data_IF_706375487706
#
_entry.id   IF_706375487706
#
_cell.length_a   1.000
_cell.length_b   1.000
_cell.length_c   1.000
_cell.angle_alpha   90.00
_cell.angle_beta   90.00
_cell.angle_gamma   90.00
#
_symmetry.space_group_name_H-M   'P 1'
#
loop_
_entity.id
_entity.type
_entity.pdbx_description
1 polymer ?
#
# COMPACT_ATOMS: atom_id res chain seq x y z
N UNK A 1 10.63 3.41 -8.93
CA UNK A 1 9.03 3.74 -8.73
C UNK A 1 8.81 2.35 -8.97
N UNK A 2 7.69 2.60 -7.88
CA UNK A 2 6.45 1.17 -8.10
C UNK A 2 5.24 1.46 -7.71
N UNK A 3 4.14 1.36 -8.50
CA UNK A 3 2.84 1.75 -8.42
C UNK A 3 2.50 0.43 -7.89
N UNK A 4 1.22 0.28 -6.83
CA UNK A 4 0.31 -0.99 -6.62
C UNK A 4 -1.13 -0.33 -6.57
N UNK A 5 -2.09 -0.72 -7.77
CA UNK A 5 -2.99 -0.36 -7.72
C UNK A 5 -3.97 -1.63 -6.93
N UNK A 6 -4.69 -1.87 -5.95
CA UNK A 6 -5.22 -2.64 -5.74
C UNK A 6 -6.61 -2.45 -4.64
N UNK A 7 -8.10 -3.25 -4.62
CA UNK A 7 -9.15 -3.05 -4.41
C UNK A 7 -8.52 -3.95 -2.35
N UNK A 8 -9.36 -3.50 -1.62
CA UNK A 8 -9.14 -4.23 -0.48
C UNK A 8 -10.64 -5.69 -0.24
N UNK A 9 -9.97 -6.88 -0.54
CA UNK A 9 -10.97 -7.72 -0.45
C UNK A 9 -10.92 -8.72 0.91
N UNK A 10 -12.14 -8.95 1.66
CA UNK A 10 -12.06 -9.38 2.79
C UNK A 10 -10.54 -8.80 4.31
N UNK A 11 -10.73 -7.49 4.38
CA UNK A 11 -10.17 -6.96 5.36
C UNK A 11 -8.57 -7.04 4.73
N UNK A 12 -7.74 -7.56 3.25
CA UNK A 12 -6.68 -7.68 3.31
C UNK A 12 -6.43 -7.23 1.55
N UNK A 13 -5.25 -7.99 1.08
CA UNK A 13 -5.01 -7.99 -0.49
C UNK A 13 -5.71 -8.65 -1.39
N UNK A 14 -6.00 -8.97 -2.49
CA UNK A 14 -6.82 -9.71 -3.22
C UNK A 14 -5.74 -10.84 -3.45
N UNK A 15 -6.64 -12.05 -3.84
CA UNK A 15 -5.96 -13.24 -4.06
C UNK A 15 -4.89 -13.57 -5.38
N UNK A 16 -5.11 -12.15 -6.54
CA UNK A 16 -4.35 -11.87 -7.31
C UNK A 16 -2.95 -10.92 -6.85
N UNK A 17 -3.29 -10.63 -5.95
CA UNK A 17 -2.18 -9.57 -5.22
C UNK A 17 -0.97 -10.42 -4.67
N UNK A 18 -1.76 -11.27 -3.75
CA UNK A 18 -0.95 -12.23 -2.96
C UNK A 18 0.08 -13.34 -4.05
N UNK A 19 -0.90 -13.53 -4.73
CA UNK A 19 -0.05 -14.87 -6.12
C UNK A 19 1.07 -13.89 -6.38
N UNK A 20 0.98 -12.62 -6.83
CA UNK A 20 2.38 -11.78 -7.60
C UNK A 20 3.06 -11.81 -6.72
N UNK A 21 2.79 -11.22 -5.33
CA UNK A 21 3.86 -10.93 -3.98
C UNK A 21 4.44 -12.68 -3.99
N UNK A 22 3.54 -13.23 -4.00
CA UNK A 22 4.55 -14.83 -3.70
C UNK A 22 5.40 -15.18 -4.84
N UNK A 23 5.16 -14.68 -6.18
CA UNK A 23 6.27 -14.45 -7.46
C UNK A 23 7.74 -14.07 -7.00
N UNK A 24 7.27 -12.74 -6.51
CA UNK A 24 8.79 -12.21 -6.13
C UNK A 24 9.84 -12.45 -4.63
N UNK A 25 8.55 -12.57 -3.65
CA UNK A 25 9.78 -12.83 -2.53
C UNK A 25 10.14 -14.27 -2.45
N UNK A 26 11.42 -13.59 -3.25
CA UNK A 26 12.04 -15.27 -3.39
C UNK A 26 13.57 -15.38 -2.63
N UNK A 27 13.75 -16.29 -2.20
CA UNK A 27 14.74 -16.50 -1.37
C UNK A 27 15.87 -16.60 -2.44
N UNK A 28 17.59 -16.22 -2.20
CA UNK A 28 18.47 -15.59 -2.79
C UNK A 28 18.29 -14.67 -4.17
N UNK A 29 16.99 -13.98 -4.52
CA UNK A 29 16.51 -13.25 -5.23
C UNK A 29 16.34 -11.72 -4.75
N UNK A 30 15.23 -11.66 -3.91
CA UNK A 30 14.91 -10.08 -3.13
C UNK A 30 14.75 -10.68 -1.91
N UNK A 31 15.50 -11.21 -1.12
CA UNK A 31 15.50 -11.61 0.52
C UNK A 31 16.77 -12.89 0.29
N UNK A 32 17.45 -12.86 1.59
CA UNK A 32 18.47 -14.25 1.56
C UNK A 32 17.80 -14.97 3.15
N UNK A 33 18.05 -16.01 3.76
CA UNK A 33 17.70 -16.50 4.75
C UNK A 33 19.36 -16.55 5.11
N UNK A 34 19.32 -16.66 6.71
CA UNK A 34 20.64 -16.88 7.39
C UNK A 34 20.53 -17.03 8.71
N UNK A 35 21.60 -17.13 9.79
CA UNK A 35 21.30 -17.52 11.20
C UNK A 35 20.92 -16.23 12.10
N UNK A 36 20.59 -14.99 11.74
CA UNK A 36 20.39 -14.04 12.44
C UNK A 36 18.76 -13.16 11.47
N UNK A 37 18.15 -14.52 10.34
CA UNK A 37 17.04 -14.20 9.87
C UNK A 37 17.33 -13.68 8.18
N UNK A 38 15.76 -12.83 7.83
CA UNK A 38 15.93 -12.22 7.13
C UNK A 38 16.93 -11.40 6.40
N UNK A 39 17.43 -11.11 5.54
CA UNK A 39 17.92 -9.93 4.93
C UNK A 39 17.44 -9.42 3.51
N UNK A 40 17.12 -8.62 3.44
CA UNK A 40 16.92 -7.94 1.72
C UNK A 40 17.95 -8.18 1.02
N UNK A 41 17.16 -8.03 -0.08
CA UNK A 41 18.34 -7.66 -1.36
C UNK A 41 18.14 -7.01 -2.25
N UNK A 42 16.98 -6.26 -2.35
CA UNK A 42 16.34 -5.14 -3.29
C UNK A 42 16.89 -3.31 -2.53
N UNK A 43 17.52 -2.54 -3.14
CA UNK A 43 17.55 -1.05 -2.92
C UNK A 43 16.52 -0.65 -2.54
N UNK A 44 16.03 0.07 -1.95
CA UNK A 44 14.90 1.05 -1.39
C UNK A 44 14.46 1.97 -2.65
N UNK A 45 13.57 1.92 -2.72
CA UNK A 45 12.26 3.18 -3.98
C UNK A 45 10.98 3.44 -3.58
N UNK A 46 10.91 4.22 -3.50
CA UNK A 46 9.69 4.88 -3.37
C UNK A 46 8.56 3.77 -4.09
N UNK A 47 7.54 3.43 -3.58
CA UNK A 47 6.90 2.09 -3.51
C UNK A 47 5.25 3.00 -3.51
N UNK A 48 4.13 3.20 -4.30
CA UNK A 48 3.16 3.91 -4.20
C UNK A 48 1.48 2.38 -3.98
N UNK A 49 0.90 3.02 -3.51
CA UNK A 49 -0.07 1.40 -2.94
C UNK A 49 -1.54 2.40 -3.14
N UNK A 50 -1.99 2.12 -3.82
CA UNK A 50 -3.68 3.02 -4.36
C UNK A 50 -4.27 2.08 -4.23
N UNK A 51 -5.34 2.25 -2.42
CA UNK A 51 -6.27 1.26 -2.31
C UNK A 51 -7.45 1.34 -2.27
N UNK A 52 -8.30 0.51 -2.85
CA UNK A 52 -10.02 1.11 -2.60
C UNK A 52 -10.72 0.50 -1.65
N UNK A 53 -11.89 0.67 -0.98
CA UNK A 53 -12.31 -0.27 0.10
C UNK A 53 -13.97 0.17 0.03
N UNK A 54 -14.50 -1.32 -0.01
CA UNK A 54 -15.71 -1.02 0.33
C UNK A 54 -16.46 0.00 1.90
N UNK A 55 -15.67 -0.58 2.60
CA UNK A 55 -15.70 0.01 4.13
C UNK A 55 -14.64 1.14 4.43
N UNK A 56 -14.93 1.86 5.45
CA UNK A 56 -13.42 2.97 6.04
C UNK A 56 -13.26 1.89 6.96
N UNK A 57 -11.94 1.93 7.04
CA UNK A 57 -10.64 1.33 7.70
C UNK A 57 -9.78 2.23 8.46
N UNK A 58 -9.57 3.31 8.01
CA UNK A 58 -9.00 4.54 8.04
C UNK A 58 -9.70 5.99 9.00
N UNK A 59 -9.18 6.17 9.86
CA UNK A 59 -9.33 7.22 10.95
C UNK A 59 -9.64 7.38 12.10
N UNK A 60 -10.74 8.27 12.67
CA UNK A 60 -10.83 8.20 13.74
C UNK A 60 -11.90 7.17 14.31
N UNK A 61 -12.50 6.57 13.35
CA UNK A 61 -13.88 5.69 13.48
C UNK A 61 -13.88 4.80 12.54
N UNK A 62 -12.58 3.88 12.38
CA UNK A 62 -13.13 2.79 11.47
C UNK A 62 -14.16 1.78 11.75
N UNK A 63 -15.14 1.29 10.65
CA UNK A 63 -15.81 0.55 10.33
C UNK A 63 -15.47 -0.51 9.96
N UNK A 64 -13.95 -1.41 9.78
CA UNK A 64 -13.88 -2.66 9.71
C UNK A 64 -12.28 -2.34 9.93
N UNK A 65 -11.81 -3.71 10.06
CA UNK A 65 -10.14 -4.12 10.57
C UNK A 65 -8.95 -3.50 9.02
N UNK A 66 -7.99 -3.01 9.08
CA UNK A 66 -6.95 -3.04 8.14
C UNK A 66 -5.88 -4.17 8.01
N UNK A 67 -5.93 -4.87 7.48
CA UNK A 67 -4.85 -6.13 7.34
C UNK A 67 -4.00 -6.05 5.87
N UNK A 68 -4.42 -4.98 5.43
CA UNK A 68 -3.61 -4.74 4.08
C UNK A 68 -2.66 -3.95 4.23
N UNK A 69 -2.24 -2.81 4.85
CA UNK A 69 -1.26 -1.50 5.36
C UNK A 69 -0.37 -2.67 5.83
N UNK A 70 -0.57 -3.30 7.05
CA UNK A 70 0.92 -3.71 8.03
C UNK A 70 0.90 -5.23 6.85
N UNK A 71 0.27 -6.00 6.27
CA UNK A 71 0.91 -6.96 5.33
C UNK A 71 1.45 -6.47 4.59
N UNK A 72 1.57 -5.57 3.30
CA UNK A 72 2.05 -4.94 2.67
C UNK A 72 3.25 -4.63 2.79
N UNK A 73 3.50 -3.24 4.20
CA UNK A 73 4.60 -2.89 4.86
C UNK A 73 5.47 -4.09 5.16
N UNK A 74 5.01 -4.95 6.08
CA UNK A 74 5.57 -6.21 6.28
C UNK A 74 6.58 -7.02 5.25
N UNK A 75 5.62 -7.44 4.41
CA UNK A 75 6.47 -8.10 2.77
C UNK A 75 7.12 -7.53 2.10
N UNK A 76 6.55 -6.02 1.91
CA UNK A 76 7.93 -5.37 1.00
C UNK A 76 8.50 -4.56 1.63
N UNK A 77 8.71 -4.51 3.02
CA UNK A 77 9.62 -4.32 3.77
C UNK A 77 10.70 -5.65 3.86
N UNK A 78 10.72 -6.93 3.99
CA UNK A 78 11.04 -8.29 3.89
C UNK A 78 12.34 -7.81 2.70
N UNK A 79 11.69 -7.42 1.75
CA UNK A 79 12.66 -7.90 0.39
C UNK A 79 13.10 -6.44 0.04
N UNK A 80 12.99 -5.35 0.91
CA UNK A 80 13.70 -4.37 0.88
C UNK A 80 13.15 -2.73 0.73
N UNK A 81 12.01 -2.98 0.59
CA UNK A 81 11.40 -1.98 -0.33
C UNK A 81 10.64 -1.19 0.96
N UNK A 82 10.93 -0.15 1.57
CA UNK A 82 10.57 0.67 2.67
C UNK A 82 9.73 2.04 2.76
N UNK A 83 9.88 2.68 1.23
CA UNK A 83 9.61 4.25 1.12
C UNK A 83 7.75 3.74 0.67
N UNK A 84 7.36 3.53 1.67
CA UNK A 84 5.67 2.96 1.25
C UNK A 84 4.76 4.74 1.73
N UNK A 85 4.38 5.26 0.46
CA UNK A 85 2.78 5.83 0.34
C UNK A 85 1.30 5.31 0.16
N UNK A 86 0.83 4.91 1.00
CA UNK A 86 -0.55 4.54 0.76
C UNK A 86 -1.69 5.94 1.07
N UNK A 87 -2.28 5.57 -0.29
CA UNK A 87 -3.56 6.50 -0.37
C UNK A 87 -4.69 5.70 -1.13
N UNK A 88 -5.90 5.97 -0.14
CA UNK A 88 -7.30 5.11 0.02
C UNK A 88 -8.52 5.88 -0.16
N UNK A 89 -9.30 5.56 -1.44
CA UNK A 89 -10.65 5.52 -1.79
C UNK A 89 -11.02 4.62 -0.65
N UNK A 90 -12.00 5.01 0.23
CA UNK A 90 -12.76 4.64 1.17
C UNK A 90 -14.63 4.62 1.32
N UNK A 91 -14.87 3.82 1.44
CA UNK A 91 -16.52 3.82 1.86
C UNK A 91 -16.94 3.69 0.33
N UNK A 92 -16.65 2.83 -0.51
CA UNK A 92 -17.35 2.94 -1.80
C UNK A 92 -18.60 1.76 -1.73
N UNK A 93 -18.62 1.63 -1.11
CA UNK A 93 -20.06 0.94 -0.76
C UNK A 93 -21.31 1.39 -0.61
N UNK A 94 -20.99 2.67 0.34
CA UNK A 94 -21.72 4.11 0.40
C UNK A 94 -22.66 4.74 -0.99
N UNK A 95 -22.32 4.60 -1.80
CA UNK A 95 -22.88 4.81 -3.30
C UNK A 95 -22.04 6.30 -3.94
N UNK A 96 -22.85 6.76 -5.03
CA UNK A 96 -21.51 7.42 -5.48
C UNK A 96 -21.62 8.94 -5.02
N UNK A 97 -21.91 9.28 -4.36
CA UNK A 97 -21.56 10.56 -3.79
C UNK A 97 -20.60 10.43 -3.02
N UNK A 98 -20.48 9.36 -1.75
CA UNK A 98 -19.90 9.32 -0.91
C UNK A 98 -18.52 8.93 -1.38
N UNK A 99 -18.33 8.14 -2.65
CA UNK A 99 -17.31 7.65 -3.90
C UNK A 99 -17.01 9.09 -4.55
N UNK A 100 -17.16 10.04 -4.84
CA UNK A 100 -17.10 11.42 -5.05
C UNK A 100 -16.23 12.09 -4.04
N UNK A 101 -16.63 12.27 -3.17
CA UNK A 101 -15.76 12.85 -1.73
C UNK A 101 -14.97 12.42 -1.26
N UNK A 102 -14.72 10.88 -1.46
CA UNK A 102 -13.44 10.26 -1.33
C UNK A 102 -12.50 10.12 -2.42
N UNK A 103 -12.85 10.15 -3.35
CA UNK A 103 -12.08 10.52 -4.01
C UNK A 103 -11.51 11.85 -4.24
N UNK A 104 -11.99 13.30 -4.51
CA UNK A 104 -11.47 14.39 -4.28
C UNK A 104 -10.78 14.46 -3.06
N UNK A 105 -11.08 14.04 -1.87
CA UNK A 105 -10.27 14.28 -0.95
C UNK A 105 -8.57 13.42 -0.74
N UNK A 106 -8.49 12.34 -1.75
CA UNK A 106 -7.34 11.42 -1.91
C UNK A 106 -6.70 12.35 -3.12
N UNK A 107 -7.48 12.92 -4.35
CA UNK A 107 -6.79 13.77 -5.28
C UNK A 107 -5.92 15.08 -4.45
N UNK A 108 -7.06 15.47 -3.33
CA UNK A 108 -6.17 16.61 -2.36
C UNK A 108 -4.57 16.15 -1.99
N UNK A 109 -5.09 15.31 -1.02
CA UNK A 109 -4.01 14.35 -0.63
C UNK A 109 -2.48 13.94 -1.60
N UNK A 110 -3.16 13.49 -2.58
CA UNK A 110 -2.24 13.01 -3.56
C UNK A 110 -1.10 14.58 -3.94
N UNK A 111 -1.86 15.39 -4.33
CA UNK A 111 -1.33 16.40 -4.91
C UNK A 111 -0.06 17.41 -3.54
N UNK A 112 -0.87 17.25 -2.26
CA UNK A 112 -0.13 17.88 -1.45
C UNK A 112 1.27 17.19 -1.12
N UNK A 113 1.34 15.76 -1.28
CA UNK A 113 2.42 14.94 -1.03
C UNK A 113 3.24 15.24 -2.00
N UNK A 114 2.86 15.04 -3.82
CA UNK A 114 3.74 15.28 -4.40
C UNK A 114 4.53 16.52 -4.19
N UNK A 115 4.11 17.49 -4.45
CA UNK A 115 4.32 19.26 -4.01
C UNK A 115 5.13 19.11 -2.95
N UNK A 116 4.98 18.44 -1.92
CA UNK A 116 6.08 18.60 -1.07
C UNK A 116 7.59 17.56 -1.24
N UNK A 117 7.26 16.64 -2.33
CA UNK A 117 8.72 16.15 -2.43
C UNK A 117 8.94 16.85 -3.53
N UNK A 118 8.42 17.73 -4.47
CA UNK A 118 9.58 17.92 -5.77
C UNK A 118 10.01 19.16 -5.17
N UNK A 119 10.04 19.61 -3.56
CA UNK A 119 10.81 20.95 -2.90
C UNK A 119 11.94 20.23 -2.19
N UNK A 120 12.05 18.91 -2.19
CA UNK A 120 12.92 18.08 -0.95
C UNK A 120 13.68 17.57 -2.07
N UNK A 121 13.91 17.59 -2.79
CA UNK A 121 14.24 16.59 -4.45
C UNK A 121 15.48 17.99 -5.07
N UNK A 122 15.41 19.31 -4.45
CA UNK A 122 15.87 20.46 -4.98
C UNK A 122 17.12 20.90 -4.50
#
# INVERSE_FOLDING_TARGET
>A
MVVIGTPMHNFTVPAALKVWIDHIARVRRTFNVGAAGKTSLLSDRPVFVAVSSGGIFSGERPRQPDFLTPYLKAVLGMIGLHDLAFFSVEGTAFGPEAVAVARSKTDLALHEYFFHQSHLAG
#
